data_IF_337795873009
#
_entry.id   IF_337795873009
#
_cell.length_a   1.000
_cell.length_b   1.000
_cell.length_c   1.000
_cell.angle_alpha   90.00
_cell.angle_beta   90.00
_cell.angle_gamma   90.00
#
_symmetry.space_group_name_H-M   'P 1'
#
loop_
_entity.id
_entity.type
_entity.pdbx_description
1 polymer ?
#
# COMPACT_ATOMS: atom_id res chain seq x y z
N UNK A 1 -14.75 16.98 1.74
CA UNK A 1 -14.88 15.29 1.56
C UNK A 1 -13.57 15.58 0.75
N UNK A 2 -13.57 15.52 -0.69
CA UNK A 2 -12.77 14.67 -1.56
C UNK A 2 -11.25 14.86 -1.24
N UNK A 3 -11.21 16.31 -0.91
CA UNK A 3 -9.52 16.88 -0.89
C UNK A 3 -9.26 16.94 0.54
N UNK A 4 -10.56 16.31 1.44
CA UNK A 4 -9.98 16.44 2.71
C UNK A 4 -9.77 14.88 3.42
N UNK A 5 -10.27 13.69 2.30
CA UNK A 5 -9.85 12.40 2.59
C UNK A 5 -8.28 12.37 2.10
N UNK A 6 -8.14 12.82 0.83
CA UNK A 6 -6.68 13.34 0.48
C UNK A 6 -5.69 13.82 1.67
N UNK A 7 -6.19 14.57 1.88
CA UNK A 7 -5.36 15.05 2.66
C UNK A 7 -5.17 14.33 4.31
N UNK A 8 -6.04 13.26 4.66
CA UNK A 8 -6.02 12.59 5.93
C UNK A 8 -5.25 11.40 5.51
N UNK A 9 -5.28 10.89 4.49
CA UNK A 9 -4.45 10.00 3.77
C UNK A 9 -3.30 9.81 3.41
N UNK A 10 -2.68 11.11 2.75
CA UNK A 10 -1.19 11.44 2.70
C UNK A 10 -0.54 11.51 3.79
N UNK A 11 1.48 11.25 3.52
CA UNK A 11 2.02 11.38 4.37
C UNK A 11 3.39 12.65 4.06
N UNK A 12 2.03 13.93 4.38
CA UNK A 12 2.74 15.32 3.98
C UNK A 12 3.91 15.42 4.46
N UNK A 13 3.92 15.16 5.85
CA UNK A 13 4.91 14.88 7.08
C UNK A 13 5.40 13.48 7.58
N UNK A 14 6.40 12.86 8.58
CA UNK A 14 6.52 11.83 8.83
C UNK A 14 5.98 12.18 9.94
N UNK A 15 4.94 10.79 9.87
CA UNK A 15 3.50 10.68 11.39
C UNK A 15 4.23 9.82 12.34
N UNK A 16 4.23 9.74 13.70
CA UNK A 16 3.91 8.76 14.56
C UNK A 16 3.43 7.78 13.90
N UNK A 17 3.65 6.27 14.07
CA UNK A 17 2.60 5.08 13.79
C UNK A 17 2.51 4.59 15.14
N UNK A 18 1.38 3.69 15.92
CA UNK A 18 1.51 3.03 16.52
C UNK A 18 0.84 1.86 16.15
N UNK A 19 1.67 0.54 16.04
CA UNK A 19 1.45 -0.83 15.61
C UNK A 19 0.58 -1.78 16.69
N UNK A 20 -0.34 -1.59 16.92
CA UNK A 20 -0.97 -3.03 18.29
C UNK A 20 -0.77 -4.46 17.75
N UNK A 21 0.72 -4.77 18.38
CA UNK A 21 0.88 -6.04 18.12
C UNK A 21 1.47 -6.87 16.69
N UNK A 22 2.31 -7.36 16.64
CA UNK A 22 2.80 -8.37 15.54
C UNK A 22 2.16 -9.80 15.19
N UNK A 23 0.67 -9.72 15.25
CA UNK A 23 0.52 -10.94 14.83
C UNK A 23 0.35 -11.13 13.73
N UNK A 24 0.80 -12.34 12.79
CA UNK A 24 0.37 -12.45 11.47
C UNK A 24 -0.67 -12.46 10.92
N UNK A 25 -0.58 -11.20 9.83
CA UNK A 25 -2.30 -11.38 8.97
C UNK A 25 -2.02 -12.42 8.62
N UNK A 26 -3.19 -13.40 8.71
CA UNK A 26 -3.74 -14.73 8.03
C UNK A 26 -4.27 -14.43 6.73
N UNK A 27 -5.04 -13.27 7.01
CA UNK A 27 -5.14 -12.69 5.42
C UNK A 27 -4.14 -12.57 4.17
N UNK A 28 -3.31 -12.25 4.66
CA UNK A 28 -2.18 -11.50 3.79
C UNK A 28 -1.19 -13.11 3.01
N UNK A 29 -0.71 -13.50 2.02
CA UNK A 29 0.01 -14.40 1.30
C UNK A 29 1.39 -14.11 1.98
N UNK A 30 2.45 -14.87 2.73
CA UNK A 30 4.01 -14.69 3.11
C UNK A 30 4.22 -14.04 2.21
N UNK A 31 5.46 -12.97 2.54
CA UNK A 31 5.99 -12.63 1.57
C UNK A 31 7.04 -13.43 0.76
N UNK A 32 7.03 -13.50 -0.38
CA UNK A 32 8.26 -13.74 -1.41
C UNK A 32 9.38 -13.45 -1.42
N UNK A 33 10.22 -14.18 -1.17
CA UNK A 33 11.59 -13.37 -1.39
C UNK A 33 11.88 -13.26 -2.66
N UNK A 34 12.44 -11.70 -2.89
CA UNK A 34 12.98 -11.40 -4.35
C UNK A 34 14.01 -12.42 -4.62
N UNK A 35 14.62 -12.55 -6.03
CA UNK A 35 15.67 -13.06 -6.26
C UNK A 35 17.24 -11.70 -6.16
N UNK A 36 18.10 -12.48 -5.74
CA UNK A 36 19.39 -11.97 -5.16
C UNK A 36 19.26 -10.45 -5.92
N UNK A 37 19.59 -10.88 -7.43
CA UNK A 37 20.09 -9.67 -8.47
C UNK A 37 19.02 -8.33 -8.37
N UNK A 38 17.41 -8.85 -8.14
CA UNK A 38 16.49 -8.16 -7.59
C UNK A 38 16.51 -7.43 -6.22
N UNK A 39 17.32 -8.46 -5.17
CA UNK A 39 16.99 -7.85 -3.82
C UNK A 39 18.17 -6.34 -3.49
N UNK A 40 18.91 -6.33 -4.22
CA UNK A 40 20.09 -4.91 -4.27
C UNK A 40 19.57 -3.70 -4.90
N UNK A 41 18.07 -3.43 -5.87
CA UNK A 41 17.81 -2.37 -6.01
C UNK A 41 16.59 -2.35 -5.63
N UNK A 42 15.73 -3.42 -5.13
CA UNK A 42 14.33 -3.04 -4.06
C UNK A 42 14.36 -2.77 -2.74
N UNK A 43 15.51 -2.84 -2.06
CA UNK A 43 16.11 -2.06 -0.53
C UNK A 43 17.26 -1.27 -1.17
N UNK A 44 17.64 -1.02 -1.68
CA UNK A 44 18.83 0.33 -1.86
C UNK A 44 18.47 1.80 -1.99
N UNK A 45 17.35 1.73 -0.36
CA UNK A 45 16.33 3.26 -0.34
C UNK A 45 17.75 4.01 0.62
N UNK A 46 18.15 5.39 -0.44
CA UNK A 46 19.29 6.60 -0.17
C UNK A 46 20.39 6.43 -1.29
N UNK A 47 20.66 5.36 -1.94
CA UNK A 47 22.05 5.39 -2.60
C UNK A 47 22.04 5.67 -4.01
N UNK A 48 20.72 5.91 -4.87
CA UNK A 48 20.46 6.15 -6.29
C UNK A 48 18.98 6.34 -6.32
N UNK A 49 18.78 7.60 -6.09
CA UNK A 49 16.98 8.38 -5.49
C UNK A 49 16.66 8.27 -7.20
N UNK A 50 17.04 8.31 -8.40
CA UNK A 50 16.45 8.70 -9.69
C UNK A 50 15.94 7.02 -10.08
N UNK A 51 16.52 5.95 -10.03
CA UNK A 51 16.31 5.00 -10.20
C UNK A 51 15.49 4.14 -9.50
N UNK A 52 15.53 4.46 -8.63
CA UNK A 52 14.84 4.41 -7.61
C UNK A 52 13.09 4.83 -7.98
N UNK A 53 13.20 6.24 -7.89
CA UNK A 53 12.08 6.79 -8.29
C UNK A 53 11.16 6.06 -9.95
N UNK A 54 11.91 5.57 -10.70
CA UNK A 54 11.45 4.89 -11.80
C UNK A 54 10.49 3.47 -11.62
N UNK A 55 11.06 2.68 -10.72
CA UNK A 55 10.88 1.77 -10.23
C UNK A 55 9.34 1.83 -9.49
N UNK A 56 8.99 2.75 -8.71
CA UNK A 56 8.79 3.19 -7.51
C UNK A 56 6.93 3.34 -8.90
N UNK A 57 7.28 4.05 -9.81
CA UNK A 57 6.25 5.03 -10.89
C UNK A 57 5.77 3.32 -11.76
N UNK A 58 6.54 2.16 -11.73
CA UNK A 58 6.65 1.44 -11.92
C UNK A 58 5.49 0.75 -11.38
N UNK A 59 6.04 0.73 -10.08
CA UNK A 59 5.51 -0.51 -9.43
C UNK A 59 3.70 -0.08 -8.86
N UNK A 60 3.80 1.75 -8.58
CA UNK A 60 2.28 2.32 -8.74
C UNK A 60 1.44 1.98 -9.86
N UNK A 61 2.16 1.49 -11.25
CA UNK A 61 1.26 1.50 -12.19
C UNK A 61 0.73 0.06 -12.03
N UNK A 62 1.52 -0.84 -11.86
CA UNK A 62 0.71 -2.16 -11.40
C UNK A 62 -0.39 -2.39 -10.44
N UNK A 63 0.22 -1.97 -9.05
CA UNK A 63 -0.78 -1.81 -7.72
C UNK A 63 -1.83 -1.02 -8.32
N UNK A 64 -1.81 0.19 -9.48
CA UNK A 64 -3.03 0.72 -9.70
C UNK A 64 -3.72 0.29 -11.08
N UNK A 65 -3.36 -0.67 -11.58
CA UNK A 65 -4.05 -1.73 -12.58
C UNK A 65 -4.33 -2.96 -12.26
N UNK A 66 -4.34 -3.42 -11.18
CA UNK A 66 -4.80 -4.79 -10.64
C UNK A 66 -5.84 -4.10 -9.58
N UNK A 67 -6.11 -2.75 -8.95
CA UNK A 67 -6.94 -2.18 -8.10
C UNK A 67 -8.30 -1.80 -9.51
N UNK A 68 -7.85 -1.65 -10.25
CA UNK A 68 -8.22 -1.38 -10.98
C UNK A 68 -9.39 -2.73 -11.98
N UNK A 69 -8.73 -3.86 -11.82
CA UNK A 69 -8.98 -4.77 -12.26
C UNK A 69 -10.08 -5.62 -11.57
N UNK A 70 -9.50 -5.49 -10.21
CA UNK A 70 -10.81 -5.79 -9.13
C UNK A 70 -12.38 -5.61 -8.99
N UNK A 71 -11.82 -3.80 -9.21
CA UNK A 71 -13.33 -3.12 -9.41
C UNK A 71 -13.78 -3.51 -10.22
N UNK A 72 -13.60 -3.51 -11.81
CA UNK A 72 -14.43 -4.01 -12.85
C UNK A 72 -14.96 -5.52 -12.55
N UNK A 73 -14.64 -6.00 -11.82
CA UNK A 73 -15.37 -7.65 -10.91
C UNK A 73 -16.42 -7.31 -9.86
N UNK A 74 -16.25 -5.78 -9.68
CA UNK A 74 -17.46 -5.32 -8.28
C UNK A 74 -18.02 -4.41 -9.20
N UNK A 75 -18.66 -4.95 -10.40
CA UNK A 75 -19.54 -3.72 -11.26
C UNK A 75 -21.03 -3.24 -11.10
N UNK A 76 -21.38 -2.99 -9.74
CA UNK A 76 -22.47 -2.60 -9.12
C UNK A 76 -22.52 -1.35 -8.52
N UNK A 77 -21.71 -0.58 -8.75
CA UNK A 77 -21.20 1.00 -8.07
C UNK A 77 -21.05 2.38 -8.95
N UNK A 78 -21.69 3.54 -8.83
CA UNK A 78 -20.66 4.59 -9.36
C UNK A 78 -19.75 4.92 -9.43
N UNK A 79 -19.66 5.29 -10.83
CA UNK A 79 -17.92 5.48 -11.30
C UNK A 79 -17.50 6.76 -9.77
N UNK A 80 -18.56 7.64 -8.83
CA UNK A 80 -17.75 8.18 -8.63
C UNK A 80 -17.12 7.58 -6.70
N UNK A 81 -17.88 6.67 -6.67
CA UNK A 81 -17.39 5.14 -5.61
C UNK A 81 -16.19 4.60 -5.94
N UNK A 82 -16.34 4.47 -7.18
CA UNK A 82 -14.90 3.86 -7.53
C UNK A 82 -13.66 4.57 -7.82
N UNK A 83 -13.87 5.74 -8.15
CA UNK A 83 -12.91 6.93 -8.18
C UNK A 83 -12.30 6.84 -6.48
N UNK A 84 -13.49 7.10 -5.49
CA UNK A 84 -12.85 6.98 -4.37
C UNK A 84 -12.17 6.19 -3.91
N UNK A 85 -12.97 4.85 -3.68
CA UNK A 85 -11.99 3.51 -3.67
C UNK A 85 -10.31 2.95 -3.95
N UNK A 86 -10.40 3.61 -5.08
CA UNK A 86 -9.04 3.74 -5.87
C UNK A 86 -8.09 5.22 -5.34
N UNK A 87 -8.51 6.02 -4.75
CA UNK A 87 -8.11 7.23 -3.81
C UNK A 87 -7.60 6.95 -2.56
N UNK A 88 -8.33 5.79 -2.14
CA UNK A 88 -7.95 5.24 -0.53
C UNK A 88 -7.20 4.23 -1.08
N UNK A 89 -7.23 3.42 -1.75
CA UNK A 89 -6.41 1.94 -1.50
C UNK A 89 -4.53 2.59 -2.66
N UNK A 90 -4.84 3.31 -3.26
CA UNK A 90 -3.50 4.35 -3.75
C UNK A 90 -2.94 5.18 -2.82
N UNK A 91 -3.39 5.51 -1.71
CA UNK A 91 -2.67 6.52 -0.18
C UNK A 91 -1.53 6.03 0.28
N UNK A 92 -0.92 7.09 0.86
CA UNK A 92 0.45 7.19 1.40
C UNK A 92 0.28 6.23 2.24
N UNK A 93 -1.09 6.26 3.11
CA UNK A 93 -1.46 5.51 4.20
C UNK A 93 -1.38 4.15 3.96
N UNK A 94 -2.09 3.65 3.34
CA UNK A 94 -1.98 2.21 2.93
C UNK A 94 -1.15 1.30 2.27
N UNK A 95 -0.18 2.10 1.46
CA UNK A 95 1.09 1.33 0.80
C UNK A 95 1.56 1.42 2.14
N UNK A 96 1.91 2.23 2.62
CA UNK A 96 2.81 2.71 4.00
C UNK A 96 2.39 1.49 5.33
N UNK A 97 1.66 0.85 5.48
CA UNK A 97 0.76 0.10 6.13
C UNK A 97 1.49 -1.18 5.55
N UNK A 98 0.92 -1.66 4.12
CA UNK A 98 1.25 -2.54 3.48
C UNK A 98 3.17 -3.04 3.43
N UNK A 99 3.87 -1.65 3.39
CA UNK A 99 5.12 -1.31 3.22
C UNK A 99 6.05 -2.89 4.55
N UNK A 100 5.10 -1.93 5.69
CA UNK A 100 5.53 -2.33 7.38
C UNK A 100 4.71 -3.57 7.49
N UNK A 101 3.39 -4.08 7.19
CA UNK A 101 3.17 -5.66 7.09
C UNK A 101 3.76 -6.33 6.71
N UNK A 102 4.55 -6.40 5.57
CA UNK A 102 5.71 -6.96 4.38
C UNK A 102 6.69 -7.32 5.15
N UNK A 103 7.18 -6.35 6.53
CA UNK A 103 8.26 -6.04 6.93
C UNK A 103 9.54 -5.64 5.57
N UNK A 104 8.83 -4.93 4.52
CA UNK A 104 9.86 -4.03 4.22
C UNK A 104 10.62 -3.26 3.95
N UNK A 105 9.93 -2.67 4.93
CA UNK A 105 10.46 -1.47 5.47
C UNK A 105 11.78 -1.89 6.28
N UNK A 106 12.00 -2.70 6.94
CA UNK A 106 12.56 -3.49 7.35
C UNK A 106 13.96 -4.04 6.90
N UNK A 107 13.92 -4.36 5.63
CA UNK A 107 14.70 -5.10 4.52
C UNK A 107 15.56 -3.32 3.70
N UNK A 108 14.64 -2.52 3.90
CA UNK A 108 14.83 -1.21 3.45
C UNK A 108 15.86 -0.14 4.30
N UNK A 109 16.04 -0.85 6.04
CA UNK A 109 16.24 0.00 6.70
C UNK A 109 15.44 1.22 7.53
N UNK A 110 14.56 1.42 6.86
CA UNK A 110 13.59 2.27 7.29
C UNK A 110 13.11 2.68 8.99
N UNK A 111 12.85 3.47 9.43
CA UNK A 111 11.81 3.79 10.66
C UNK A 111 10.82 3.48 11.34
N UNK A 112 10.65 2.17 12.26
CA UNK A 112 9.09 1.68 12.33
C UNK A 112 8.61 2.63 13.19
N UNK A 113 8.67 4.19 13.95
CA UNK A 113 7.33 4.72 14.86
C UNK A 113 7.63 5.92 13.79
N UNK A 114 8.55 6.22 12.88
CA UNK A 114 8.73 7.75 12.15
C UNK A 114 8.22 7.32 10.66
N UNK A 115 6.92 6.92 9.88
CA UNK A 115 6.24 6.87 8.71
C UNK A 115 6.13 7.99 7.95
N UNK A 116 6.68 7.94 7.08
CA UNK A 116 6.53 9.22 5.66
C UNK A 116 6.26 8.57 4.29
N UNK A 117 6.18 9.52 3.62
CA UNK A 117 5.96 9.00 1.84
C UNK A 117 7.12 7.82 1.51
N UNK A 118 8.09 7.75 1.70
CA UNK A 118 8.76 7.02 1.44
C UNK A 118 8.50 5.84 1.66
N UNK A 119 8.10 5.24 2.67
CA UNK A 119 7.54 3.68 3.25
C UNK A 119 6.24 3.25 2.11
N UNK A 120 5.50 4.44 1.82
CA UNK A 120 4.61 4.15 0.70
C UNK A 120 5.19 3.67 -1.09
N UNK A 121 6.27 4.26 -0.64
CA UNK A 121 7.38 4.56 -2.08
C UNK A 121 8.12 2.76 -2.26
N UNK A 122 8.82 2.50 -0.92
CA UNK A 122 9.03 1.16 -0.55
C UNK A 122 8.04 0.05 -1.51
N UNK A 123 6.78 -0.31 -0.76
CA UNK A 123 6.11 -1.01 -1.27
C UNK A 123 5.86 -0.70 -2.81
N UNK A 124 6.28 0.27 -3.13
CA UNK A 124 5.78 0.36 -4.87
C UNK A 124 6.96 -0.56 -5.54
N UNK A 125 8.13 0.40 -5.16
CA UNK A 125 9.24 -0.31 -5.64
C UNK A 125 9.53 -1.93 -5.41
N UNK A 126 9.13 -2.53 -4.30
CA UNK A 126 9.16 -3.75 -4.01
C UNK A 126 8.12 -4.60 -4.79
N UNK A 127 6.84 -3.87 -4.71
CA UNK A 127 5.93 -4.52 -6.06
C UNK A 127 6.62 -4.84 -7.77
N UNK A 128 7.22 -3.53 -8.34
CA UNK A 128 8.46 -3.90 -9.13
C UNK A 128 9.28 -4.88 -9.20
N UNK A 129 9.45 -5.02 -8.00
CA UNK A 129 11.01 -5.97 -7.66
C UNK A 129 10.22 -7.70 -8.22
N UNK A 130 9.02 -7.54 -6.99
CA UNK A 130 8.28 -8.65 -7.35
C UNK A 130 8.24 -9.31 -8.50
N UNK A 131 7.71 -8.19 -9.58
CA UNK A 131 7.47 -8.81 -11.29
C UNK A 131 8.32 -9.13 -11.52
N UNK A 132 10.01 -8.41 -11.37
CA UNK A 132 11.04 -8.60 -11.97
C UNK A 132 11.49 -10.09 -11.43
N UNK A 133 11.56 -10.15 -10.52
CA UNK A 133 11.62 -11.67 -10.15
C UNK A 133 10.68 -13.21 -10.78
N UNK A 134 9.81 -12.74 -10.61
CA UNK A 134 8.62 -13.96 -10.87
C UNK A 134 7.79 -13.63 -12.24
N UNK A 135 7.72 -12.33 -13.15
CA UNK A 135 7.15 -11.73 -14.48
C UNK A 135 5.75 -11.69 -13.62
N UNK A 136 4.97 -11.04 -14.68
CA UNK A 136 4.12 -9.85 -14.62
C UNK A 136 2.87 -11.04 -13.92
N UNK A 137 2.65 -12.06 -14.62
CA UNK A 137 1.14 -12.63 -14.40
C UNK A 137 1.49 -12.88 -12.48
N UNK A 138 1.85 -13.69 -12.64
CA UNK A 138 3.00 -14.20 -10.66
C UNK A 138 2.50 -12.60 -9.71
N UNK A 139 3.00 -11.55 -10.11
CA UNK A 139 3.59 -10.53 -9.42
C UNK A 139 1.53 -9.47 -9.31
N UNK A 140 0.65 -9.68 -10.87
CA UNK A 140 -0.43 -9.25 -10.51
C UNK A 140 -1.44 -10.44 -9.43
N UNK A 141 -1.57 -11.76 -9.87
CA UNK A 141 -2.19 -12.49 -8.63
C UNK A 141 -1.43 -12.20 -7.09
N UNK A 142 -0.26 -12.22 -6.77
CA UNK A 142 -0.39 -12.06 -5.73
C UNK A 142 -0.21 -10.50 -4.91
N UNK A 143 -0.46 -9.28 -6.29
CA UNK A 143 -1.07 -8.31 -5.81
C UNK A 143 -2.37 -7.84 -5.36
N UNK A 144 -2.89 -8.87 -6.63
CA UNK A 144 -4.60 -9.18 -6.47
C UNK A 144 -5.06 -9.23 -5.16
N UNK A 145 -4.24 -11.23 -4.38
CA UNK A 145 -4.63 -11.35 -3.27
C UNK A 145 -4.79 -10.28 -1.92
N UNK A 146 -3.31 -9.79 -2.14
CA UNK A 146 -3.05 -9.20 -1.12
C UNK A 146 -3.87 -7.56 -0.63
N UNK A 147 -4.39 -7.14 -1.68
CA UNK A 147 -5.38 -6.53 -2.04
C UNK A 147 -6.69 -5.95 -1.89
N UNK A 148 -7.50 -7.08 -2.75
CA UNK A 148 -9.16 -7.55 -2.53
C UNK A 148 -9.61 -7.88 -0.95
N UNK A 149 -8.76 -8.57 -0.18
CA UNK A 149 -9.76 -8.13 1.51
C UNK A 149 -9.92 -7.00 1.46
N UNK A 150 -9.07 -6.16 1.22
CA UNK A 150 -9.53 -4.82 1.96
C UNK A 150 -10.21 -3.71 1.25
N UNK A 151 -10.12 -4.07 -0.02
CA UNK A 151 -11.14 -3.76 -1.48
C UNK A 151 -12.60 -3.85 -0.95
N UNK A 152 -13.06 -5.22 -0.69
CA UNK A 152 -13.92 -6.02 -0.26
C UNK A 152 -14.55 -5.44 0.98
N UNK A 153 -13.71 -5.10 2.00
CA UNK A 153 -13.99 -4.82 3.46
C UNK A 153 -14.60 -3.00 2.97
N UNK A 154 -13.77 -2.26 1.86
CA UNK A 154 -14.21 -1.30 2.08
C UNK A 154 -15.24 -0.70 1.54
N UNK A 155 -15.52 -1.64 0.15
CA UNK A 155 -17.07 -1.90 -0.51
C UNK A 155 -17.89 -1.93 0.14
N UNK A 156 -17.98 -2.37 1.68
CA UNK A 156 -19.43 -2.59 2.07
C UNK A 156 -19.90 -1.01 2.96
N UNK A 157 -18.79 -0.31 3.21
CA UNK A 157 -18.54 0.96 3.81
C UNK A 157 -19.23 2.17 2.56
N UNK A 158 -20.01 3.04 3.65
CA UNK A 158 -20.29 4.76 2.88
C UNK A 158 -19.59 5.50 3.05
N UNK A 159 -18.56 5.46 1.52
CA UNK A 159 -17.12 6.04 1.29
C UNK A 159 -17.40 7.79 1.15
N UNK A 160 -18.60 7.91 1.88
CA UNK A 160 -19.20 9.74 2.12
C UNK A 160 -18.11 10.01 3.43
N UNK A 161 -18.46 9.18 4.25
CA UNK A 161 -17.77 9.33 5.78
C UNK A 161 -16.52 8.96 6.13
N UNK A 162 -15.80 10.27 5.87
CA UNK A 162 -14.27 10.52 6.18
C UNK A 162 -13.49 9.57 7.62
N UNK A 163 -14.79 9.49 8.54
CA UNK A 163 -13.99 9.17 10.04
C UNK A 163 -13.87 7.73 9.54
N UNK A 164 -15.24 7.11 9.19
CA UNK A 164 -15.79 5.84 9.35
C UNK A 164 -14.24 5.19 8.45
N UNK A 165 -14.43 6.29 6.98
CA UNK A 165 -12.70 5.01 6.60
C UNK A 165 -11.66 5.17 7.44
N UNK A 166 -11.14 6.40 7.94
CA UNK A 166 -9.98 6.23 8.78
C UNK A 166 -10.03 5.47 9.81
N UNK A 167 -11.18 5.44 10.61
CA UNK A 167 -11.10 4.11 11.56
C UNK A 167 -11.10 2.91 11.12
N UNK A 168 -11.65 2.59 9.95
CA UNK A 168 -11.81 1.22 9.43
C UNK A 168 -10.34 1.15 9.02
N UNK A 169 -9.24 1.69 8.38
CA UNK A 169 -8.30 1.75 7.83
C UNK A 169 -7.00 1.65 9.30
N UNK A 170 -7.39 2.12 10.39
CA UNK A 170 -6.67 2.10 11.24
C UNK A 170 -6.49 0.77 12.31
N UNK A 171 -8.39 0.21 12.44
CA UNK A 171 -8.59 -0.73 12.77
C UNK A 171 -8.24 -1.77 11.81
N UNK A 172 -8.38 -2.04 10.27
CA UNK A 172 -7.41 -3.07 9.44
C UNK A 172 -6.26 -3.36 9.52
N UNK A 173 -5.37 -2.00 9.24
CA UNK A 173 -3.95 -2.16 10.00
C UNK A 173 -3.39 -2.16 11.24
N UNK A 174 -4.47 -2.53 12.47
CA UNK A 174 -3.95 -2.39 13.72
C UNK A 174 -3.04 -1.23 14.23
N UNK A 175 -2.98 -0.23 13.06
CA UNK A 175 -2.21 1.33 13.07
C UNK A 175 -2.91 2.37 13.70
N UNK A 176 -2.54 3.25 14.65
CA UNK A 176 -2.91 4.33 15.30
C UNK A 176 -1.93 5.40 14.58
N UNK A 177 -2.47 6.22 13.83
CA UNK A 177 -1.66 7.23 13.40
C UNK A 177 -1.50 8.62 14.06
N UNK A 178 -0.60 8.96 14.80
CA UNK A 178 -0.78 10.35 16.02
C UNK A 178 -0.33 11.34 15.11
N UNK A 179 -1.10 12.42 14.87
CA UNK A 179 -1.00 13.89 14.63
C UNK A 179 -0.22 14.54 15.09
N UNK A 180 0.87 14.73 14.45
CA UNK A 180 2.52 15.61 15.11
C UNK A 180 1.32 16.89 14.88
#
# INVERSE_FOLDING_TARGET
>A
MMQELISLLKLSQPQVAIFSSSFPRIDFPPLPHLTPEVTEFAFVYHNNNFEWRKMQICGNSIISFCISKIMKSLSSRSDHYQELLKIIMLSDKVLASYAIYLEIHIDNRMCDHLINSDHANSFKVWVYGYQKSFGTLICEQFVESLIQPLMNSLYSLDLKNNEEIVDFLNNYFKVFWVSS
#
